data_IF_094418734450
#
_entry.id   IF_094418734450
#
_cell.length_a   1.000
_cell.length_b   1.000
_cell.length_c   1.000
_cell.angle_alpha   90.00
_cell.angle_beta   90.00
_cell.angle_gamma   90.00
#
_symmetry.space_group_name_H-M   'P 1'
#
loop_
_entity.id
_entity.type
_entity.pdbx_description
1 polymer ?
#
# COMPACT_ATOMS: atom_id res chain seq x y z
N UNK A 1 8.79 -22.09 5.20
CA UNK A 1 7.49 -21.91 5.53
C UNK A 1 7.13 -20.72 6.73
N UNK A 2 7.46 -20.58 7.90
CA UNK A 2 6.87 -19.99 9.13
C UNK A 2 7.41 -18.49 8.72
N UNK A 3 8.84 -18.28 8.28
CA UNK A 3 8.94 -17.32 7.81
C UNK A 3 7.60 -16.35 6.62
N UNK A 4 6.95 -17.34 5.54
CA UNK A 4 6.42 -16.65 4.81
C UNK A 4 5.20 -16.31 5.76
N UNK A 5 4.41 -17.51 6.38
CA UNK A 5 3.10 -17.00 7.33
C UNK A 5 3.10 -15.73 7.70
N UNK A 6 4.74 -15.00 8.51
CA UNK A 6 4.89 -13.88 9.19
C UNK A 6 4.61 -12.73 8.21
N UNK A 7 5.21 -13.09 7.05
CA UNK A 7 5.51 -12.18 6.02
C UNK A 7 3.87 -11.57 5.49
N UNK A 8 3.19 -12.74 5.29
CA UNK A 8 1.72 -12.87 5.04
C UNK A 8 1.12 -11.86 5.79
N UNK A 9 1.01 -12.20 7.43
CA UNK A 9 -0.06 -11.52 8.62
C UNK A 9 0.75 -10.05 8.21
N UNK A 10 2.09 -9.65 8.32
CA UNK A 10 2.65 -8.33 8.55
C UNK A 10 2.30 -7.72 7.18
N UNK A 11 2.33 -7.85 5.80
CA UNK A 11 1.67 -7.61 4.95
C UNK A 11 0.70 -6.84 5.04
N UNK A 12 -0.29 -7.78 5.08
CA UNK A 12 -1.76 -7.12 5.91
C UNK A 12 -2.09 -6.08 6.84
N UNK A 13 -1.34 -6.47 7.79
CA UNK A 13 -1.53 -5.70 9.09
C UNK A 13 -0.34 -3.97 8.46
N UNK A 14 0.40 -4.25 7.82
CA UNK A 14 1.06 -3.19 7.42
C UNK A 14 0.05 -2.11 6.11
N UNK A 15 -0.73 -2.69 5.44
CA UNK A 15 -1.20 -2.25 4.32
C UNK A 15 -2.68 -1.77 4.91
N UNK A 16 -3.33 -2.54 5.93
CA UNK A 16 -4.49 -1.85 6.44
C UNK A 16 -3.68 -0.66 7.71
N UNK A 17 -3.04 -0.98 8.56
CA UNK A 17 -2.32 0.01 9.22
C UNK A 17 -1.75 1.43 8.14
N UNK A 18 -1.86 1.61 7.09
CA UNK A 18 -1.79 2.53 6.07
C UNK A 18 -2.46 3.46 5.44
N UNK A 19 -3.63 2.67 6.02
CA UNK A 19 -5.14 2.93 5.09
C UNK A 19 -5.94 4.06 5.82
N UNK A 20 -5.81 3.73 7.47
CA UNK A 20 -6.37 4.41 8.84
C UNK A 20 -5.64 5.01 9.19
N UNK A 21 -4.24 5.56 8.72
CA UNK A 21 -2.95 6.18 9.01
C UNK A 21 -3.56 7.58 9.06
N UNK A 22 -4.15 8.06 7.93
CA UNK A 22 -4.27 9.72 7.63
C UNK A 22 -5.71 9.66 8.02
N UNK A 23 -6.66 8.84 8.69
CA UNK A 23 -7.62 9.36 9.54
C UNK A 23 -7.20 9.11 11.21
N UNK A 24 -5.99 8.78 11.55
CA UNK A 24 -5.79 8.55 13.01
C UNK A 24 -4.84 10.07 12.93
N UNK A 25 -3.80 10.28 11.79
CA UNK A 25 -3.34 11.46 12.15
C UNK A 25 -4.29 12.84 12.03
N UNK A 26 -5.21 12.30 11.38
CA UNK A 26 -6.24 13.80 11.77
C UNK A 26 -6.78 13.82 12.64
N UNK A 27 -7.05 12.93 13.72
CA UNK A 27 -7.91 12.46 14.69
C UNK A 27 -6.49 13.34 16.02
N UNK A 28 -5.26 12.54 15.78
CA UNK A 28 -4.29 13.18 16.67
C UNK A 28 -3.96 14.53 16.39
N UNK A 29 -4.26 15.15 15.10
CA UNK A 29 -4.06 17.22 15.19
C UNK A 29 -4.81 17.51 15.90
N UNK A 30 -5.46 17.14 16.83
CA UNK A 30 -6.49 17.75 17.80
C UNK A 30 -7.39 18.99 17.15
N UNK A 31 -8.02 18.80 15.37
CA UNK A 31 -8.22 19.99 14.88
C UNK A 31 -9.69 19.93 15.62
N UNK A 32 -10.41 18.61 15.75
CA UNK A 32 -11.88 18.21 16.28
C UNK A 32 -11.83 19.23 17.57
N UNK A 33 -11.01 19.40 18.47
CA UNK A 33 -10.95 20.28 19.62
C UNK A 33 -10.83 21.58 18.98
N UNK A 34 -10.18 22.33 18.08
CA UNK A 34 -10.02 23.44 17.27
C UNK A 34 -11.27 23.57 17.13
N UNK A 35 -11.76 23.05 16.26
CA UNK A 35 -13.29 23.09 15.53
C UNK A 35 -14.41 23.32 16.40
N UNK A 36 -14.47 22.36 17.77
CA UNK A 36 -15.43 22.73 19.13
C UNK A 36 -15.00 24.16 19.40
N UNK A 37 -13.51 24.72 19.71
CA UNK A 37 -13.23 26.02 20.33
C UNK A 37 -14.06 27.25 19.49
N UNK A 38 -13.89 26.59 18.14
CA UNK A 38 -14.44 27.56 17.14
C UNK A 38 -15.88 27.44 17.49
N UNK A 39 -16.43 26.44 17.45
CA UNK A 39 -18.31 26.59 17.17
C UNK A 39 -18.71 27.07 18.68
N UNK A 40 -18.09 27.21 19.73
CA UNK A 40 -18.35 27.97 21.20
C UNK A 40 -17.75 29.39 21.07
N UNK A 41 -17.64 29.78 19.71
CA UNK A 41 -17.29 31.18 19.75
C UNK A 41 -15.88 31.71 20.17
N UNK A 42 -14.83 30.87 20.61
CA UNK A 42 -13.25 31.28 20.78
C UNK A 42 -12.62 31.75 19.21
N UNK A 43 -11.84 32.53 19.33
CA UNK A 43 -11.03 32.70 18.14
C UNK A 43 -9.72 32.20 18.05
N UNK A 44 -9.52 30.92 17.04
CA UNK A 44 -8.48 30.29 16.69
C UNK A 44 -7.68 31.28 16.14
N UNK A 45 -6.20 31.23 16.21
CA UNK A 45 -5.16 31.83 15.76
C UNK A 45 -5.04 31.10 14.70
N UNK A 46 -4.30 31.76 13.13
CA UNK A 46 -3.79 30.77 12.29
C UNK A 46 -2.34 30.34 12.63
N UNK A 47 -2.00 30.85 13.41
CA UNK A 47 -0.15 30.18 13.86
C UNK A 47 -0.71 28.76 14.77
N UNK A 48 -1.61 28.65 15.43
CA UNK A 48 -1.97 27.29 16.27
C UNK A 48 -2.02 26.69 15.17
N UNK A 49 -3.18 26.97 14.15
CA UNK A 49 -3.21 25.76 13.51
C UNK A 49 -2.22 25.25 12.60
N UNK A 50 -1.13 26.31 12.30
CA UNK A 50 0.11 26.27 11.06
C UNK A 50 0.55 25.09 11.73
N UNK A 51 1.04 25.30 13.27
CA UNK A 51 2.13 24.51 14.21
C UNK A 51 1.77 23.02 14.51
N UNK A 52 0.14 23.09 14.52
CA UNK A 52 -0.53 21.79 14.76
C UNK A 52 -0.04 20.64 13.24
N UNK A 53 -0.94 21.72 12.06
CA UNK A 53 -0.49 21.09 10.48
C UNK A 53 0.91 20.47 10.22
N UNK A 54 1.99 21.16 10.65
CA UNK A 54 3.38 20.90 10.27
C UNK A 54 3.58 19.65 11.80
N UNK A 55 3.55 19.65 12.28
CA UNK A 55 3.79 18.72 13.51
C UNK A 55 3.18 17.05 13.18
N UNK A 56 1.78 17.15 12.39
CA UNK A 56 1.35 16.26 11.56
C UNK A 56 1.99 15.69 10.70
N UNK A 57 1.71 16.58 9.83
CA UNK A 57 2.64 16.19 8.66
C UNK A 57 4.05 15.55 9.03
N UNK A 58 5.10 15.73 9.61
CA UNK A 58 6.49 14.96 9.89
C UNK A 58 6.05 13.77 10.55
N UNK A 59 4.68 13.56 11.48
CA UNK A 59 4.29 12.64 11.90
C UNK A 59 3.81 11.43 10.43
N UNK A 60 3.20 11.83 10.22
CA UNK A 60 2.56 11.32 9.04
C UNK A 60 3.45 10.83 8.00
N UNK A 61 4.28 11.74 7.47
CA UNK A 61 5.35 11.52 6.96
C UNK A 61 6.44 9.81 7.06
N UNK A 62 6.75 10.49 8.52
CA UNK A 62 7.56 8.79 9.45
C UNK A 62 7.19 7.94 9.52
N UNK A 63 5.35 7.96 9.88
CA UNK A 63 4.93 7.00 10.34
C UNK A 63 4.29 5.89 8.60
N UNK A 64 4.28 6.52 7.51
CA UNK A 64 3.85 6.18 6.30
C UNK A 64 5.77 5.36 5.80
N UNK A 65 6.53 5.93 5.96
CA UNK A 65 7.58 5.26 5.54
C UNK A 65 8.42 3.97 6.33
N UNK A 66 8.10 4.47 7.70
CA UNK A 66 7.99 3.08 8.78
C UNK A 66 6.94 1.96 8.00
N UNK A 67 5.77 2.17 7.94
CA UNK A 67 4.96 1.28 7.31
C UNK A 67 4.69 0.48 5.90
N UNK A 68 5.20 1.70 5.13
CA UNK A 68 6.15 1.25 3.64
C UNK A 68 7.14 0.01 3.51
N UNK A 69 8.14 0.37 4.38
CA UNK A 69 9.31 -0.08 4.56
C UNK A 69 8.81 -1.77 5.29
N UNK A 70 7.82 -1.81 6.26
CA UNK A 70 7.09 -2.72 6.63
C UNK A 70 6.73 -3.98 6.05
N UNK A 71 5.84 -3.34 5.23
CA UNK A 71 4.88 -3.57 3.87
C UNK A 71 5.89 -4.31 2.67
N UNK A 72 7.27 -3.81 2.72
CA UNK A 72 8.56 -4.06 1.36
C UNK A 72 8.80 -5.39 2.40
N UNK A 73 9.45 -5.46 3.73
CA UNK A 73 10.00 -6.40 4.50
C UNK A 73 8.98 -7.44 4.26
N UNK A 74 7.63 -7.73 4.96
CA UNK A 74 6.77 -8.75 5.00
C UNK A 74 6.52 -9.03 3.58
N UNK A 75 6.36 -8.15 2.22
CA UNK A 75 6.05 -8.84 0.48
C UNK A 75 7.50 -9.98 0.65
N UNK A 76 8.62 -9.56 0.94
CA UNK A 76 9.67 -9.86 0.88
C UNK A 76 9.74 -11.13 1.62
N UNK A 77 9.03 -11.51 2.83
CA UNK A 77 9.30 -12.56 3.79
C UNK A 77 8.81 -13.88 3.10
N UNK A 78 7.28 -12.87 2.68
CA UNK A 78 6.01 -13.79 2.33
C UNK A 78 6.50 -14.77 0.97
N UNK A 79 7.14 -13.93 0.17
CA UNK A 79 7.92 -14.82 -1.29
C UNK A 79 9.62 -15.79 -0.62
N UNK A 80 9.67 -15.35 0.27
CA UNK A 80 10.76 -17.08 0.45
C UNK A 80 10.19 -17.94 0.45
N UNK A 81 9.12 -18.59 0.71
CA UNK A 81 8.45 -19.84 0.74
C UNK A 81 7.58 -19.69 -0.91
N UNK A 82 7.76 -19.54 -2.19
CA UNK A 82 6.34 -19.07 -3.01
C UNK A 82 5.81 -20.19 -3.06
N UNK A 83 4.79 -19.62 -2.91
CA UNK A 83 3.18 -20.51 -3.59
C UNK A 83 1.94 -20.09 -3.97
N UNK A 84 1.19 -20.13 -4.83
CA UNK A 84 0.36 -19.50 -5.28
C UNK A 84 -0.16 -18.55 -4.72
N UNK A 85 -0.38 -18.65 -3.32
CA UNK A 85 -1.03 -17.81 -2.36
C UNK A 85 -0.24 -16.77 -2.20
N UNK A 86 0.86 -16.46 -1.64
CA UNK A 86 1.84 -15.97 -1.39
C UNK A 86 2.49 -14.77 -2.22
N UNK A 87 2.57 -15.92 -3.60
CA UNK A 87 2.65 -15.08 -5.22
C UNK A 87 1.68 -14.05 -5.25
N UNK A 88 -0.05 -14.10 -5.15
CA UNK A 88 -0.88 -13.17 -5.32
C UNK A 88 -0.60 -12.20 -4.45
N UNK A 89 -0.78 -12.96 -3.07
CA UNK A 89 -0.47 -11.65 -2.09
C UNK A 89 0.56 -10.64 -2.40
N UNK A 90 1.41 -10.96 -2.24
CA UNK A 90 2.76 -10.05 -3.00
C UNK A 90 2.58 -8.88 -3.93
N UNK A 91 1.43 -9.59 -4.69
CA UNK A 91 0.96 -8.88 -6.14
C UNK A 91 0.30 -8.15 -5.69
N UNK A 92 -0.62 -8.16 -5.01
CA UNK A 92 -1.81 -7.06 -4.24
C UNK A 92 -0.64 -6.38 -3.56
N UNK A 93 -0.28 -6.62 -2.97
CA UNK A 93 0.61 -5.50 -1.65
C UNK A 93 1.11 -4.78 -2.20
N UNK A 94 2.03 -5.29 -3.72
CA UNK A 94 2.67 -4.49 -4.87
C UNK A 94 1.88 -3.06 -5.63
N UNK A 95 0.78 -4.01 -5.87
CA UNK A 95 -0.28 -2.94 -6.64
C UNK A 95 -1.22 -1.83 -5.65
N UNK A 96 -1.51 -2.48 -4.44
CA UNK A 96 -2.07 -1.06 -3.18
C UNK A 96 -0.97 -0.44 -2.87
N UNK A 97 0.41 -0.63 -2.60
CA UNK A 97 1.04 0.36 -2.54
C UNK A 97 1.85 1.22 -3.24
N UNK A 98 1.78 1.06 -4.61
CA UNK A 98 1.38 1.87 -5.80
C UNK A 98 0.43 2.52 -5.74
N UNK A 99 -0.88 2.48 -5.69
CA UNK A 99 -2.41 2.75 -6.15
C UNK A 99 -2.31 4.13 -4.72
N UNK A 100 -1.87 3.65 -3.50
CA UNK A 100 -2.28 4.58 -2.08
C UNK A 100 -0.74 5.64 -2.49
N UNK A 101 0.31 5.68 -3.50
CA UNK A 101 1.11 7.19 -3.78
C UNK A 101 0.08 8.09 -4.02
N UNK A 102 -0.69 7.75 -4.46
CA UNK A 102 -2.16 8.84 -4.91
C UNK A 102 -2.76 9.39 -3.92
N UNK A 103 -2.69 8.94 -2.61
CA UNK A 103 -3.51 9.70 -1.40
C UNK A 103 -2.70 10.19 -0.70
N UNK A 104 -1.21 10.33 -0.95
CA UNK A 104 -0.65 11.24 0.51
C UNK A 104 0.15 12.07 -0.40
N UNK A 105 -0.03 13.42 0.42
CA UNK A 105 0.86 14.86 -0.27
C UNK A 105 2.09 14.75 -0.30
N UNK A 106 2.69 13.96 0.51
CA UNK A 106 4.33 14.42 0.33
C UNK A 106 5.14 13.41 -0.65
N UNK A 107 6.17 13.92 -1.03
CA UNK A 107 6.65 13.59 -2.27
C UNK A 107 7.78 12.69 -1.49
N UNK A 108 8.04 12.47 -0.23
CA UNK A 108 8.84 11.33 0.70
C UNK A 108 7.95 10.14 1.11
N UNK A 109 6.66 10.19 1.02
CA UNK A 109 6.10 8.76 1.36
C UNK A 109 5.47 8.58 -0.06
N UNK A 110 4.94 9.07 -0.93
CA UNK A 110 5.36 8.61 -2.84
C UNK A 110 6.58 7.54 -2.82
N UNK A 111 7.16 8.34 -2.91
CA UNK A 111 9.03 7.82 -2.91
C UNK A 111 9.16 6.36 -2.66
N UNK A 112 8.63 6.24 -0.98
CA UNK A 112 8.53 5.53 -0.25
C UNK A 112 7.87 4.33 -0.26
N UNK A 113 6.43 4.85 -0.67
CA UNK A 113 5.63 4.00 -1.15
C UNK A 113 6.13 3.17 -2.67
N UNK A 114 6.15 3.82 -3.59
CA UNK A 114 6.74 3.22 -4.82
C UNK A 114 8.32 2.55 -4.35
N UNK A 115 8.91 2.76 -3.83
CA UNK A 115 10.40 1.96 -3.79
C UNK A 115 9.79 0.82 -3.22
N UNK A 116 8.92 0.81 -1.97
CA UNK A 116 9.07 -0.48 -1.73
C UNK A 116 8.08 -1.56 -2.29
N UNK A 117 7.06 -0.70 -3.24
CA UNK A 117 5.98 -1.85 -4.04
C UNK A 117 7.36 -2.05 -5.63
N UNK A 118 8.20 -1.20 -6.19
CA UNK A 118 9.10 -1.48 -6.98
C UNK A 118 10.07 -2.71 -6.30
N UNK A 119 10.66 -2.32 -5.30
CA UNK A 119 10.95 -3.69 -4.50
C UNK A 119 11.00 -5.50 -4.01
N UNK A 120 9.10 -5.27 -3.83
CA UNK A 120 8.66 -5.83 -4.04
C UNK A 120 8.41 -6.82 -5.69
N UNK A 121 7.84 -5.81 -6.04
CA UNK A 121 7.51 -6.08 -7.76
C UNK A 121 9.44 -6.82 -8.08
N UNK A 122 10.26 -6.60 -8.22
CA UNK A 122 11.62 -6.73 -8.57
C UNK A 122 11.46 -8.47 -7.82
N UNK A 123 11.26 -8.72 -6.81
CA UNK A 123 11.66 -10.22 -6.32
C UNK A 123 10.45 -10.72 -6.62
N UNK A 124 9.01 -10.37 -6.96
CA UNK A 124 8.06 -11.09 -7.52
C UNK A 124 9.08 -12.03 -8.92
N UNK A 125 9.65 -10.79 -10.08
CA UNK A 125 10.38 -11.51 -11.10
C UNK A 125 11.24 -12.41 -10.76
N UNK A 126 11.90 -12.35 -9.70
CA UNK A 126 12.64 -13.15 -9.68
C UNK A 126 11.70 -14.49 -9.39
N UNK A 127 11.49 -14.85 -8.26
CA UNK A 127 10.48 -15.70 -8.37
C UNK A 127 10.02 -16.46 -9.73
N UNK A 128 9.75 -15.72 -10.64
CA UNK A 128 8.86 -15.62 -11.93
C UNK A 128 9.85 -16.56 -12.71
N UNK A 129 11.19 -16.04 -12.77
CA UNK A 129 12.15 -15.94 -13.72
C UNK A 129 12.55 -17.81 -13.20
N UNK A 130 12.39 -17.66 -11.32
CA UNK A 130 13.01 -19.41 -10.99
C UNK A 130 12.00 -20.18 -11.08
N UNK A 131 10.72 -20.35 -11.98
CA UNK A 131 9.89 -21.15 -11.98
C UNK A 131 9.79 -21.17 -13.17
N UNK A 132 9.87 -20.23 -14.14
CA UNK A 132 9.95 -19.79 -15.64
C UNK A 132 10.65 -19.02 -16.70
N UNK A 133 11.01 -20.45 -17.73
CA UNK A 133 11.84 -19.54 -18.96
C UNK A 133 11.67 -18.56 -19.80
N UNK A 134 10.37 -17.95 -19.24
CA UNK A 134 9.97 -16.97 -19.84
C UNK A 134 10.79 -15.52 -20.25
N UNK A 135 11.23 -15.16 -21.13
CA UNK A 135 12.22 -14.02 -21.26
C UNK A 135 10.99 -12.29 -21.30
N UNK A 136 9.34 -12.47 -21.10
CA UNK A 136 8.65 -11.80 -20.51
C UNK A 136 9.06 -10.63 -19.40
N UNK A 137 10.00 -11.62 -18.19
CA UNK A 137 9.66 -10.80 -17.44
C UNK A 137 10.76 -9.38 -17.11
N UNK A 138 11.71 -9.23 -18.01
CA UNK A 138 12.14 -7.38 -18.02
C UNK A 138 11.55 -6.82 -18.98
N UNK A 139 10.81 -7.41 -19.63
CA UNK A 139 9.55 -6.27 -20.32
C UNK A 139 8.94 -5.67 -19.36
N UNK A 140 8.65 -6.90 -18.18
CA UNK A 140 7.83 -6.35 -16.95
C UNK A 140 8.25 -5.57 -16.34
N UNK A 141 9.12 -5.76 -15.96
CA UNK A 141 9.88 -4.72 -14.87
C UNK A 141 10.15 -3.41 -15.58
N UNK A 142 10.43 -3.44 -16.85
CA UNK A 142 10.71 -1.70 -17.67
C UNK A 142 8.75 -1.41 -17.76
N UNK A 143 7.86 -2.36 -18.19
CA UNK A 143 6.68 -1.46 -17.82
C UNK A 143 6.37 -0.89 -16.92
N UNK A 144 6.46 -1.82 -15.68
CA UNK A 144 6.39 -1.16 -14.00
C UNK A 144 6.99 0.18 -13.65
N UNK A 145 8.41 0.19 -14.10
CA UNK A 145 8.86 0.79 -14.12
C UNK A 145 8.97 2.61 -14.50
N UNK A 146 8.63 2.30 -16.14
CA UNK A 146 7.86 3.23 -17.10
C UNK A 146 6.57 4.04 -16.57
N UNK A 147 5.55 2.64 -16.07
CA UNK A 147 4.11 3.41 -15.71
C UNK A 147 4.15 4.40 -15.25
N UNK A 148 4.95 4.59 -13.80
CA UNK A 148 4.78 6.26 -13.21
C UNK A 148 5.26 7.04 -14.08
N UNK A 149 6.29 7.12 -14.84
CA UNK A 149 7.17 8.39 -14.98
C UNK A 149 5.82 8.67 -16.39
N UNK A 150 4.89 7.82 -17.21
CA UNK A 150 4.44 8.06 -18.02
C UNK A 150 3.24 9.05 -17.38
N UNK A 151 2.41 8.39 -16.35
CA UNK A 151 1.58 9.03 -15.43
C UNK A 151 1.93 10.80 -14.97
N UNK A 152 3.64 10.28 -14.47
CA UNK A 152 4.09 12.03 -14.63
C UNK A 152 4.07 12.97 -15.23
N UNK A 153 4.42 12.31 -16.66
CA UNK A 153 4.71 12.98 -17.83
C UNK A 153 3.36 13.64 -18.62
N UNK A 154 2.49 12.51 -18.55
CA UNK A 154 1.19 13.26 -19.45
C UNK A 154 0.21 13.79 -18.59
N UNK A 155 -0.41 15.34 -18.77
CA UNK A 155 -1.81 15.67 -18.19
C UNK A 155 -2.63 15.53 -19.10
N UNK A 156 -3.71 14.34 -18.48
CA UNK A 156 -4.51 13.98 -18.86
C UNK A 156 -5.60 15.00 -19.04
N UNK A 157 -6.78 14.59 -20.09
CA UNK A 157 -7.87 15.88 -20.18
C UNK A 157 -8.72 15.39 -18.46
N UNK A 158 -9.34 16.42 -17.87
CA UNK A 158 -10.38 16.34 -16.62
C UNK A 158 -11.09 15.24 -16.73
N UNK A 159 -11.49 14.64 -17.79
CA UNK A 159 -12.64 13.76 -17.84
C UNK A 159 -12.00 12.15 -17.43
N UNK A 160 -10.96 12.12 -18.19
CA UNK A 160 -10.08 11.00 -17.88
C UNK A 160 -9.18 11.21 -16.53
N UNK A 161 -8.47 12.01 -15.75
CA UNK A 161 -8.13 11.78 -14.61
C UNK A 161 -9.32 11.37 -13.71
N UNK A 162 -10.78 11.78 -13.65
CA UNK A 162 -11.74 11.49 -12.70
C UNK A 162 -12.09 10.04 -12.76
N UNK A 163 -11.66 9.60 -14.64
CA UNK A 163 -11.82 8.15 -14.72
C UNK A 163 -10.89 7.21 -13.74
N UNK A 164 -9.64 7.65 -13.87
CA UNK A 164 -8.60 7.09 -13.62
C UNK A 164 -8.30 6.86 -12.16
N UNK A 165 -8.56 7.98 -11.60
CA UNK A 165 -8.93 8.18 -10.11
C UNK A 165 -9.47 7.12 -9.75
N UNK A 166 -10.88 7.53 -9.44
CA UNK A 166 -11.68 5.90 -9.67
C UNK A 166 -11.53 4.92 -9.85
N UNK A 167 -11.21 4.55 -11.04
CA UNK A 167 -10.68 3.05 -10.78
C UNK A 167 -9.83 2.51 -10.63
N UNK A 168 -8.71 3.97 -10.23
CA UNK A 168 -7.23 3.58 -8.97
C UNK A 168 -8.60 3.11 -7.65
N UNK A 169 -9.15 4.03 -6.57
CA UNK A 169 -9.96 3.62 -5.81
C UNK A 169 -10.65 2.32 -5.65
N UNK A 170 -11.24 1.71 -6.98
CA UNK A 170 -11.81 0.78 -6.94
C UNK A 170 -10.50 -0.56 -6.72
N UNK A 171 -10.14 -0.40 -7.08
CA UNK A 171 -8.68 -1.33 -7.30
C UNK A 171 -8.16 -1.27 -6.19
N UNK A 172 -7.83 -0.44 -5.36
CA UNK A 172 -7.23 -0.58 -3.83
C UNK A 172 -8.32 -1.17 -3.14
N UNK A 173 -9.57 -0.72 -3.04
CA UNK A 173 -10.47 -1.59 -2.31
C UNK A 173 -10.42 -2.88 -2.36
N UNK A 174 -10.97 -3.29 -4.00
CA UNK A 174 -10.75 -4.94 -3.99
C UNK A 174 -9.55 -5.52 -3.82
N UNK A 175 -8.48 -4.80 -3.94
CA UNK A 175 -7.32 -4.99 -3.52
C UNK A 175 -7.17 -5.59 -1.79
N UNK A 176 -7.42 -4.49 -1.10
CA UNK A 176 -7.30 -4.25 0.25
C UNK A 176 -8.10 -5.77 1.10
N UNK A 177 -9.48 -5.50 0.31
CA UNK A 177 -10.17 -6.73 0.44
C UNK A 177 -10.10 -8.13 0.12
N UNK A 178 -8.99 -8.04 -0.94
CA UNK A 178 -8.56 -9.34 -1.44
C UNK A 178 -7.89 -10.33 -0.42
N UNK A 179 -6.71 -9.16 0.88
CA UNK A 179 -5.61 -9.53 1.06
C UNK A 179 -5.99 -10.27 1.94
N UNK A 180 -7.59 -10.47 2.60
CA UNK A 180 -7.87 -11.52 3.66
C UNK A 180 -7.98 -12.87 3.36
N UNK A 181 -8.89 -13.46 2.56
CA UNK A 181 -8.69 -14.46 1.87
C UNK A 181 -7.39 -15.06 1.15
N UNK A 182 -6.60 -14.19 0.91
CA UNK A 182 -5.34 -14.63 0.56
C UNK A 182 -4.18 -15.04 1.36
N UNK A 183 -4.35 -14.38 2.27
CA UNK A 183 -4.03 -14.74 4.07
C UNK A 183 -4.36 -15.96 4.54
N UNK A 184 -5.38 -16.38 4.01
CA UNK A 184 -5.94 -17.88 4.85
C UNK A 184 -5.75 -18.94 3.82
N UNK A 185 -5.44 -18.79 2.54
CA UNK A 185 -4.70 -19.39 1.71
C UNK A 185 -3.58 -19.75 1.89
N UNK A 186 -2.78 -18.50 2.47
CA UNK A 186 -1.35 -18.85 2.32
C UNK A 186 -0.81 -19.75 3.80
N UNK A 187 -1.79 -20.02 4.45
CA UNK A 187 -1.83 -20.64 5.81
C UNK A 187 -2.09 -22.41 5.19
N UNK A 188 -2.87 -22.89 4.31
CA UNK A 188 -3.58 -23.57 3.73
C UNK A 188 -4.70 -24.21 4.09
N UNK A 189 -5.09 -23.04 4.55
CA UNK A 189 -7.19 -23.53 5.16
C UNK A 189 -7.46 -23.74 3.79
N UNK A 190 -7.61 -23.55 2.29
CA UNK A 190 -8.31 -24.05 1.77
C UNK A 190 -8.07 -25.09 1.41
N UNK A 191 -7.02 -25.85 1.40
CA UNK A 191 -6.77 -27.19 0.58
C UNK A 191 -7.02 -28.15 2.09
N UNK A 192 -7.17 -28.16 3.55
CA UNK A 192 -7.41 -28.60 4.07
C UNK A 192 -9.00 -28.97 4.21
N UNK A 193 -9.55 -27.85 3.90
CA UNK A 193 -11.14 -27.63 4.01
C UNK A 193 -11.26 -28.52 2.27
N UNK A 194 -10.65 -28.33 1.58
CA UNK A 194 -10.81 -29.86 0.40
C UNK A 194 -10.65 -31.31 1.01
N UNK A 195 -9.61 -31.33 1.69
CA UNK A 195 -8.79 -32.78 1.86
C UNK A 195 -9.92 -33.30 2.98
N UNK A 196 -10.83 -32.66 3.59
CA UNK A 196 -11.85 -32.92 4.68
C UNK A 196 -13.16 -33.44 4.17
N UNK A 197 -13.55 -32.62 2.57
CA UNK A 197 -15.26 -33.25 2.36
C UNK A 197 -14.67 -33.78 0.64
N UNK A 198 -13.31 -34.67 0.88
CA UNK A 198 -13.06 -35.62 -0.27
C UNK A 198 -13.26 -36.80 0.51
#
# INVERSE_FOLDING_TARGET
>A
VEQARVGAVLSVVSVVALGVLPRLALMASGLSGLDDRRSSGASVSRYQVSTALTATHRGLALATVILAASAMAAGLLALRAPSTWTVLLAVVVTVVLALRARAFPLVTEVVALFGASAVVAVRLVGVWQEHSRAVGSLALLVTLAVLPLLVLAVQPAEHVRIRLRRFGDVLESVGVIALLPLVIGAFGVYGRLLDTFA
#
